data_IF_333043979213
#
_entry.id   IF_333043979213
#
_cell.length_a   1.000
_cell.length_b   1.000
_cell.length_c   1.000
_cell.angle_alpha   90.00
_cell.angle_beta   90.00
_cell.angle_gamma   90.00
#
_symmetry.space_group_name_H-M   'P 1'
#
loop_
_entity.id
_entity.type
_entity.pdbx_description
1 polymer ?
#
# COMPACT_ATOMS: atom_id res chain seq x y z
N UNK A 1 -6.60 -23.45 25.91
CA UNK A 1 -6.69 -24.49 26.25
C UNK A 1 -5.75 -25.14 27.45
N UNK A 2 -5.46 -25.62 28.48
CA UNK A 2 -4.61 -26.15 29.57
C UNK A 2 -5.36 -27.86 29.83
N UNK A 3 -3.54 -28.63 29.61
CA UNK A 3 -4.07 -29.68 30.17
C UNK A 3 -4.24 -30.32 31.64
N UNK A 4 -5.32 -30.76 31.83
CA UNK A 4 -5.72 -30.86 33.59
C UNK A 4 -4.67 -31.78 34.00
N UNK A 5 -3.97 -32.37 33.80
CA UNK A 5 -2.57 -32.96 34.45
C UNK A 5 -1.28 -32.66 33.91
N UNK A 6 -0.65 -32.15 34.60
CA UNK A 6 1.06 -31.29 34.35
C UNK A 6 1.59 -31.40 35.47
N UNK A 7 2.52 -31.80 35.57
CA UNK A 7 3.43 -31.16 36.94
C UNK A 7 3.94 -29.90 36.75
N UNK A 8 4.10 -29.58 37.80
CA UNK A 8 4.81 -28.18 38.08
C UNK A 8 5.75 -28.17 37.05
N UNK A 9 6.43 -28.77 36.68
CA UNK A 9 7.95 -28.68 36.02
C UNK A 9 7.16 -28.52 34.40
N UNK A 10 6.37 -29.10 34.06
CA UNK A 10 5.86 -29.30 32.36
C UNK A 10 5.07 -27.53 32.41
N UNK A 11 4.09 -27.78 33.42
CA UNK A 11 3.61 -26.19 33.89
C UNK A 11 4.21 -25.07 33.21
N UNK A 12 5.59 -24.89 33.71
CA UNK A 12 6.62 -23.90 33.49
C UNK A 12 6.98 -24.02 32.32
N UNK A 13 7.09 -24.73 31.50
CA UNK A 13 7.36 -24.53 29.83
C UNK A 13 6.52 -24.38 29.44
N UNK A 14 5.65 -24.89 28.86
CA UNK A 14 4.03 -24.55 28.39
C UNK A 14 3.79 -23.04 28.79
N UNK A 15 3.96 -22.86 29.77
CA UNK A 15 3.85 -21.47 30.40
C UNK A 15 4.82 -20.15 29.34
N UNK A 16 5.84 -21.00 29.51
CA UNK A 16 6.81 -19.97 28.82
C UNK A 16 6.74 -20.02 27.09
N UNK A 17 6.48 -21.69 26.56
CA UNK A 17 6.11 -21.37 25.10
C UNK A 17 4.82 -20.67 24.62
N UNK A 18 3.72 -20.16 25.82
CA UNK A 18 2.34 -20.03 25.78
C UNK A 18 2.99 -18.02 25.36
N UNK A 19 3.78 -17.80 26.65
CA UNK A 19 4.54 -16.67 26.31
C UNK A 19 4.92 -16.12 24.96
N UNK A 20 6.12 -16.88 24.94
CA UNK A 20 6.88 -16.50 23.49
C UNK A 20 6.07 -16.52 21.90
N UNK A 21 5.02 -17.44 22.32
CA UNK A 21 3.69 -16.81 21.19
C UNK A 21 3.15 -15.68 21.02
N UNK A 22 2.39 -14.95 22.65
CA UNK A 22 1.75 -14.60 22.42
C UNK A 22 2.77 -13.11 22.29
N UNK A 23 3.87 -12.68 23.02
CA UNK A 23 5.19 -11.71 21.90
C UNK A 23 5.23 -11.63 20.76
N UNK A 24 5.74 -13.31 20.43
CA UNK A 24 5.66 -13.19 18.76
C UNK A 24 4.51 -12.40 17.95
N UNK A 25 3.17 -12.80 18.43
CA UNK A 25 2.43 -12.34 17.92
C UNK A 25 2.08 -11.12 18.28
N UNK A 26 2.35 -10.24 19.52
CA UNK A 26 2.43 -8.87 19.79
C UNK A 26 3.22 -8.19 19.43
N UNK A 27 4.22 -8.58 18.49
CA UNK A 27 5.97 -8.00 17.95
C UNK A 27 5.24 -8.27 16.48
N UNK A 28 4.72 -8.97 16.20
CA UNK A 28 4.00 -9.30 14.29
C UNK A 28 2.98 -8.01 14.22
N UNK A 29 2.16 -7.55 15.17
CA UNK A 29 0.55 -6.74 15.30
C UNK A 29 1.54 -5.11 15.46
N UNK A 30 2.53 -5.21 16.24
CA UNK A 30 3.40 -3.83 16.77
C UNK A 30 4.56 -3.77 16.45
N UNK A 31 5.63 -3.87 15.06
CA UNK A 31 6.72 -3.87 14.71
C UNK A 31 7.63 -2.54 15.66
N UNK A 32 8.83 -3.08 15.93
CA UNK A 32 9.69 -2.02 16.76
C UNK A 32 10.51 -1.02 15.27
N UNK A 33 11.13 0.10 15.82
CA UNK A 33 11.71 1.02 14.64
C UNK A 33 12.47 0.18 13.82
N UNK A 34 13.70 -0.65 14.76
CA UNK A 34 14.40 -1.60 14.20
C UNK A 34 14.04 -2.25 13.32
N UNK A 35 12.83 -2.80 13.41
CA UNK A 35 12.31 -3.73 12.46
C UNK A 35 11.34 -2.89 11.29
N UNK A 36 11.09 -1.84 11.50
CA UNK A 36 10.39 -1.08 10.71
C UNK A 36 11.66 -0.83 9.65
N UNK A 37 12.78 -0.24 9.84
CA UNK A 37 14.07 0.34 9.29
C UNK A 37 14.56 -0.88 8.30
N UNK A 38 14.30 -2.04 9.39
CA UNK A 38 15.27 -3.49 8.44
C UNK A 38 14.16 -3.56 7.12
N UNK A 39 12.80 -3.47 7.36
CA UNK A 39 11.87 -3.38 6.19
C UNK A 39 11.54 -2.28 5.72
N UNK A 40 12.09 -1.16 5.73
CA UNK A 40 11.89 -0.10 4.98
C UNK A 40 13.41 -0.43 3.84
N UNK A 41 14.83 -0.87 4.17
CA UNK A 41 15.83 -1.12 3.67
C UNK A 41 15.61 -2.19 2.68
N UNK A 42 14.97 -3.44 2.83
CA UNK A 42 14.49 -4.55 1.87
C UNK A 42 13.52 -3.73 0.93
N UNK A 43 12.09 -3.02 1.35
CA UNK A 43 11.44 -2.94 0.25
C UNK A 43 12.08 -1.65 -0.88
N UNK A 44 13.25 -1.20 0.00
CA UNK A 44 14.17 -0.04 -0.93
C UNK A 44 14.77 -0.75 -2.40
N UNK A 45 15.59 -1.90 -1.73
CA UNK A 45 16.32 -3.02 -2.62
C UNK A 45 15.27 -3.22 -3.68
N UNK A 46 14.03 -4.35 -3.37
CA UNK A 46 13.55 -4.73 -4.24
C UNK A 46 12.35 -4.19 -4.85
N UNK A 47 11.56 -2.81 -4.43
CA UNK A 47 11.18 -2.59 -5.23
C UNK A 47 11.52 -0.82 -6.20
N UNK A 48 12.61 -0.16 -5.39
CA UNK A 48 13.26 0.90 -5.90
C UNK A 48 14.42 0.85 -5.97
N UNK A 49 15.18 -0.08 -6.42
CA UNK A 49 16.42 -0.27 -7.15
C UNK A 49 17.97 -0.02 -5.54
N UNK A 50 17.20 0.37 -4.90
CA UNK A 50 18.23 0.25 -3.37
C UNK A 50 18.94 2.05 -3.53
N UNK A 51 17.61 2.52 -4.03
CA UNK A 51 18.19 4.16 -4.59
C UNK A 51 17.65 5.01 -3.50
N UNK A 52 16.62 4.57 -2.61
CA UNK A 52 16.03 5.20 -1.13
C UNK A 52 17.03 4.45 -0.19
N UNK A 53 17.89 5.62 0.63
CA UNK A 53 18.23 4.97 1.80
C UNK A 53 17.77 5.95 2.71
N UNK A 54 17.00 5.35 3.50
CA UNK A 54 16.40 6.44 5.02
C UNK A 54 17.59 6.49 6.14
N UNK A 55 17.77 7.39 6.48
CA UNK A 55 18.39 7.35 7.79
C UNK A 55 17.88 6.54 9.01
N UNK A 56 17.09 7.21 9.54
CA UNK A 56 15.84 6.59 10.29
C UNK A 56 14.38 6.44 9.71
N UNK A 57 13.50 5.33 10.14
CA UNK A 57 12.21 5.26 10.38
C UNK A 57 12.05 4.86 11.59
N UNK A 58 10.49 5.13 12.10
CA UNK A 58 10.24 5.21 13.46
C UNK A 58 8.49 5.33 13.58
N UNK A 59 8.29 5.42 14.43
CA UNK A 59 6.71 4.74 14.51
C UNK A 59 6.20 6.54 15.26
N UNK A 60 5.29 7.32 15.50
CA UNK A 60 5.41 8.24 16.00
C UNK A 60 3.15 8.29 16.29
N UNK A 61 3.03 8.65 17.52
CA UNK A 61 1.74 8.81 17.89
C UNK A 61 1.15 10.41 17.38
N UNK A 62 1.82 11.17 17.38
CA UNK A 62 1.43 12.56 16.83
C UNK A 62 1.28 12.71 15.14
N UNK A 63 1.07 11.56 14.22
CA UNK A 63 0.50 11.81 12.83
C UNK A 63 -0.86 11.81 13.17
N UNK A 64 -1.85 12.77 13.21
CA UNK A 64 -3.33 12.40 13.14
C UNK A 64 -4.03 12.85 11.93
N UNK A 65 -3.47 13.67 10.83
CA UNK A 65 -3.70 12.98 9.18
C UNK A 65 -3.33 12.78 8.60
N UNK A 66 -1.94 11.78 8.75
CA UNK A 66 -1.55 11.08 7.81
C UNK A 66 -1.03 9.60 7.90
N UNK A 67 -0.91 8.95 7.11
CA UNK A 67 -0.40 7.72 7.32
C UNK A 67 1.60 7.42 7.57
N UNK A 68 1.78 8.19 7.16
CA UNK A 68 3.24 8.82 7.34
C UNK A 68 3.76 9.97 6.53
N UNK A 69 4.90 10.01 7.08
CA UNK A 69 6.09 11.29 6.19
C UNK A 69 7.05 11.37 6.33
N UNK A 70 7.75 11.77 4.65
CA UNK A 70 9.49 11.56 4.58
C UNK A 70 9.94 12.96 4.91
N UNK A 71 11.14 13.39 5.51
CA UNK A 71 11.52 15.19 5.46
C UNK A 71 13.29 14.21 4.29
N UNK A 72 13.17 14.59 3.17
CA UNK A 72 13.93 14.41 2.24
C UNK A 72 15.61 14.47 2.57
N UNK A 73 15.07 15.88 3.21
CA UNK A 73 16.51 16.16 3.31
C UNK A 73 17.59 15.75 4.76
N UNK A 74 16.73 15.09 5.60
CA UNK A 74 17.10 14.39 6.28
C UNK A 74 17.45 13.06 6.23
N UNK A 75 16.63 12.71 5.21
CA UNK A 75 16.38 11.37 4.93
C UNK A 75 15.49 10.67 6.10
N UNK A 76 14.85 11.11 6.80
CA UNK A 76 14.20 10.69 7.89
C UNK A 76 12.78 10.60 7.44
N UNK A 77 11.84 9.04 8.27
CA UNK A 77 10.69 8.62 7.75
C UNK A 77 9.69 8.66 8.99
N UNK A 78 8.75 8.72 8.71
CA UNK A 78 8.00 8.59 10.31
C UNK A 78 6.18 7.78 9.71
N UNK A 79 6.02 7.14 10.16
CA UNK A 79 4.80 6.35 10.13
C UNK A 79 3.84 6.30 11.31
N UNK A 80 2.17 6.74 11.16
CA UNK A 80 1.27 6.89 12.03
C UNK A 80 1.36 5.65 12.70
N UNK A 81 1.15 5.50 14.04
CA UNK A 81 1.36 4.26 14.96
C UNK A 81 -0.64 3.62 14.97
N UNK A 82 -1.44 4.58 14.00
CA UNK A 82 -2.35 3.81 13.91
C UNK A 82 -2.75 2.70 12.88
N UNK A 83 -1.23 2.41 11.88
CA UNK A 83 -1.33 1.48 11.06
C UNK A 83 -0.54 0.14 11.87
N UNK A 84 -0.72 0.39 13.32
CA UNK A 84 -0.27 -0.75 13.66
C UNK A 84 -1.54 -1.77 14.20
N UNK A 85 -1.31 -2.89 13.65
CA UNK A 85 -2.29 -4.19 13.47
C UNK A 85 -2.93 -3.98 12.14
N UNK A 86 -2.94 -3.25 11.37
CA UNK A 86 -3.14 -3.31 10.06
C UNK A 86 -2.31 -4.35 9.28
N UNK A 87 -3.00 -4.84 7.69
CA UNK A 87 -2.63 -6.21 7.14
C UNK A 87 -0.75 -5.62 6.76
N UNK A 88 0.17 -6.08 6.69
CA UNK A 88 1.68 -6.29 6.35
C UNK A 88 1.49 -5.30 5.18
N UNK A 89 1.09 -5.54 4.22
CA UNK A 89 0.91 -4.95 2.86
C UNK A 89 0.72 -3.78 2.87
N UNK A 90 -0.13 -3.23 3.95
CA UNK A 90 -0.78 -1.70 3.56
C UNK A 90 0.63 -0.91 4.61
N UNK A 91 1.30 -1.52 5.27
CA UNK A 91 2.65 -1.12 6.47
C UNK A 91 3.95 -0.87 5.55
N UNK A 92 4.00 -1.79 4.25
CA UNK A 92 4.99 -1.72 3.20
C UNK A 92 4.22 -1.08 1.82
N UNK A 93 3.18 -0.44 1.88
CA UNK A 93 2.69 0.45 0.68
C UNK A 93 2.90 1.91 1.34
N UNK A 94 2.58 2.18 2.45
CA UNK A 94 2.96 3.02 3.16
C UNK A 94 4.56 3.86 3.28
N UNK A 95 5.33 2.83 3.69
CA UNK A 95 6.60 2.81 3.80
C UNK A 95 7.34 2.89 2.01
N UNK A 96 7.13 2.34 1.05
CA UNK A 96 7.26 2.04 -0.31
C UNK A 96 6.91 3.86 -0.52
N UNK A 97 5.85 4.45 -0.44
CA UNK A 97 5.55 5.97 -0.34
C UNK A 97 6.41 6.84 0.12
N UNK A 98 6.65 6.68 1.61
CA UNK A 98 7.85 8.01 1.81
C UNK A 98 8.99 7.35 1.75
N UNK A 99 9.40 5.82 1.12
CA UNK A 99 10.82 6.11 0.31
C UNK A 99 10.86 6.20 -1.09
N UNK A 100 9.61 6.46 -2.05
CA UNK A 100 9.90 7.12 -3.14
C UNK A 100 9.91 9.01 -3.32
N UNK A 101 9.64 9.22 -2.33
CA UNK A 101 10.10 10.58 -1.35
C UNK A 101 11.26 11.42 -1.83
N UNK A 102 12.47 10.21 -1.30
CA UNK A 102 13.41 10.20 -1.33
C UNK A 102 14.40 10.26 -2.28
N UNK A 103 13.90 9.61 -3.73
CA UNK A 103 13.95 9.53 -4.68
C UNK A 103 13.27 10.88 -5.56
N UNK A 104 11.81 10.98 -5.56
CA UNK A 104 11.11 12.13 -5.96
C UNK A 104 10.44 12.72 -5.19
N UNK A 105 10.69 14.36 -5.02
CA UNK A 105 9.89 14.79 -4.01
C UNK A 105 8.79 15.56 -4.05
N UNK A 106 7.89 15.09 -5.57
CA UNK A 106 6.71 15.31 -6.05
C UNK A 106 6.00 14.51 -6.35
N UNK A 107 4.37 14.39 -6.06
CA UNK A 107 3.76 12.99 -6.62
C UNK A 107 3.54 13.31 -7.90
N UNK A 108 5.10 13.52 -8.45
CA UNK A 108 4.87 13.17 -10.16
C UNK A 108 4.70 11.93 -11.01
N UNK A 109 4.53 11.72 -12.44
CA UNK A 109 4.10 10.61 -12.88
C UNK A 109 4.97 9.34 -12.68
N UNK A 110 6.39 10.52 -12.76
CA UNK A 110 7.71 9.87 -11.97
C UNK A 110 7.43 9.11 -9.95
N UNK A 111 6.63 9.53 -9.83
CA UNK A 111 6.68 9.13 -7.97
C UNK A 111 5.76 8.09 -8.08
N UNK A 112 4.29 7.88 -9.42
CA UNK A 112 3.67 6.99 -8.92
C UNK A 112 4.01 5.77 -10.33
N UNK A 113 4.81 5.70 -10.75
CA UNK A 113 5.57 4.74 -11.17
C UNK A 113 6.60 4.04 -10.35
N UNK A 114 6.75 5.18 -9.81
CA UNK A 114 7.94 4.35 -8.58
C UNK A 114 7.35 3.32 -7.56
N UNK A 115 5.79 3.77 -6.99
CA UNK A 115 5.16 3.62 -5.69
C UNK A 115 4.50 2.40 -6.48
N UNK A 116 4.00 2.24 -7.78
CA UNK A 116 3.62 1.05 -8.40
C UNK A 116 4.65 0.14 -8.94
N UNK A 117 5.99 0.02 -8.79
CA UNK A 117 6.72 -1.38 -8.55
C UNK A 117 6.49 -2.01 -7.34
N UNK A 118 5.82 -1.50 -6.33
CA UNK A 118 5.42 -2.13 -5.01
C UNK A 118 4.24 -3.63 -5.77
N UNK A 119 3.63 -4.91 -5.99
CA UNK A 119 2.85 -5.56 -6.49
C UNK A 119 1.15 -5.37 -5.93
N UNK A 120 1.34 -4.88 -4.45
CA UNK A 120 -0.11 -4.18 -4.02
C UNK A 120 -0.59 -2.92 -3.82
N UNK A 121 0.45 -1.98 -4.38
CA UNK A 121 0.01 -0.67 -4.53
C UNK A 121 -1.29 -0.60 -4.78
N UNK A 122 -1.70 -0.44 -5.54
CA UNK A 122 -3.57 -0.64 -5.73
C UNK A 122 -4.65 -1.19 -4.57
N UNK A 123 -4.48 -2.07 -4.25
CA UNK A 123 -5.01 -2.81 -3.07
C UNK A 123 -4.51 -1.89 -1.80
N UNK A 124 -3.40 -1.10 -1.40
CA UNK A 124 -3.20 -0.43 -0.23
C UNK A 124 -3.58 0.66 -0.51
N UNK A 125 -4.13 1.73 -1.67
CA UNK A 125 -4.85 2.86 -1.44
C UNK A 125 -6.32 2.40 -1.39
N UNK A 126 -6.67 1.17 -1.49
CA UNK A 126 -8.46 0.96 -1.64
C UNK A 126 -8.83 0.98 0.09
N UNK A 127 -7.51 0.01 0.58
CA UNK A 127 -8.21 -0.08 1.61
C UNK A 127 -7.55 1.23 2.83
N UNK A 128 -6.61 2.01 2.57
CA UNK A 128 -6.68 3.00 3.38
C UNK A 128 -8.07 4.34 3.22
N UNK A 129 -8.04 4.19 1.68
CA UNK A 129 -9.40 4.64 0.93
C UNK A 129 -10.55 4.55 2.03
N UNK A 130 -10.74 3.44 2.21
CA UNK A 130 -11.68 2.82 3.10
C UNK A 130 -11.65 2.99 4.60
N UNK A 131 -10.85 2.75 5.46
CA UNK A 131 -10.44 3.08 6.41
C UNK A 131 -10.25 4.89 6.88
N UNK A 132 -10.17 5.48 6.19
CA UNK A 132 -10.35 6.90 6.09
C UNK A 132 -11.76 7.30 6.14
N UNK A 133 -12.05 6.72 5.14
CA UNK A 133 -13.97 7.44 4.43
C UNK A 133 -14.69 6.72 6.07
N UNK A 134 -14.39 5.39 6.42
CA UNK A 134 -14.84 5.16 7.74
C UNK A 134 -15.06 6.05 9.05
N UNK A 135 -13.83 6.48 9.27
CA UNK A 135 -13.31 7.37 10.19
C UNK A 135 -13.99 9.03 10.12
N UNK A 136 -13.81 9.26 8.58
CA UNK A 136 -15.17 10.27 8.73
C UNK A 136 -16.61 10.29 8.72
N UNK A 137 -17.06 8.94 8.86
CA UNK A 137 -18.44 9.00 9.02
C UNK A 137 -18.95 8.90 10.65
N UNK A 138 -17.55 8.33 11.34
CA UNK A 138 -17.52 8.65 12.98
C UNK A 138 -17.03 9.75 13.60
N UNK A 139 -17.18 10.73 12.61
CA UNK A 139 -16.86 12.31 13.06
C UNK A 139 -15.17 12.49 13.27
N UNK A 140 -14.68 11.33 13.09
CA UNK A 140 -13.12 11.74 13.24
C UNK A 140 -12.27 12.52 12.36
N UNK A 141 -11.32 13.24 12.60
CA UNK A 141 -10.76 13.84 11.21
C UNK A 141 -9.94 13.01 10.57
N UNK A 142 -10.42 12.85 9.39
CA UNK A 142 -10.08 12.04 8.02
C UNK A 142 -8.58 11.72 8.19
N UNK A 143 -7.58 10.73 8.23
CA UNK A 143 -6.52 10.35 7.51
C UNK A 143 -6.35 11.03 5.79
N UNK A 144 -5.88 11.74 5.33
CA UNK A 144 -5.45 12.05 4.05
C UNK A 144 -5.30 10.63 3.28
N UNK A 145 -6.46 10.26 2.70
CA UNK A 145 -6.27 9.92 1.43
C UNK A 145 -5.01 9.59 0.78
N UNK A 146 -4.22 8.39 0.44
CA UNK A 146 -3.23 8.01 -0.11
C UNK A 146 -3.65 8.92 -1.47
N UNK A 147 -3.40 10.11 -1.74
CA UNK A 147 -4.31 10.49 -3.09
C UNK A 147 -4.23 9.96 -4.08
N UNK A 148 -5.88 10.04 -4.57
CA UNK A 148 -5.59 9.82 -5.88
C UNK A 148 -5.24 10.26 -7.09
N UNK A 149 -4.06 9.70 -7.56
CA UNK A 149 -3.84 10.39 -8.74
C UNK A 149 -2.68 9.64 -9.31
N UNK A 150 -2.86 8.32 -9.32
CA UNK A 150 -1.84 7.56 -9.91
C UNK A 150 -2.03 8.17 -11.67
N UNK A 151 -0.82 8.01 -12.69
CA UNK A 151 -1.09 8.87 -13.96
C UNK A 151 -2.75 8.17 -14.62
N UNK A 152 -3.46 9.29 -14.45
CA UNK A 152 -4.50 8.93 -15.48
C UNK A 152 -4.56 7.91 -16.78
N UNK A 153 -4.81 6.53 -17.14
CA UNK A 153 -4.53 6.28 -18.14
C UNK A 153 -4.83 6.95 -19.76
N UNK A 154 -4.35 7.47 -20.00
CA UNK A 154 -4.91 8.17 -21.50
C UNK A 154 -6.21 7.66 -21.72
N UNK A 155 -7.50 8.49 -20.83
CA UNK A 155 -8.99 8.13 -21.33
C UNK A 155 -8.80 8.34 -23.32
N UNK A 156 -8.42 7.39 -24.06
CA UNK A 156 -9.15 7.26 -24.95
C UNK A 156 -10.73 7.36 -24.92
N UNK A 157 -10.64 8.58 -25.21
CA UNK A 157 -12.25 9.19 -25.23
C UNK A 157 -12.79 9.20 -26.26
N UNK A 158 -13.30 7.86 -26.63
CA UNK A 158 -14.49 8.04 -28.02
C UNK A 158 -15.55 6.38 -27.07
N UNK A 159 -16.23 6.58 -26.28
CA UNK A 159 -17.74 5.32 -26.57
C UNK A 159 -18.17 6.38 -25.06
N UNK A 160 -18.97 6.94 -25.11
CA UNK A 160 -19.89 7.71 -24.21
C UNK A 160 -21.26 6.10 -24.20
N UNK A 161 -22.01 6.52 -22.66
CA UNK A 161 -23.10 4.77 -22.34
C UNK A 161 -24.03 5.30 -23.21
N UNK A 162 -24.24 5.07 -24.25
CA UNK A 162 -25.40 5.51 -25.28
C UNK A 162 -25.33 4.24 -26.20
N UNK A 163 -24.45 3.61 -26.75
CA UNK A 163 -24.40 3.27 -27.83
C UNK A 163 -24.55 1.40 -27.79
N UNK A 164 -25.11 0.83 -27.27
CA UNK A 164 -25.50 -0.90 -27.31
C UNK A 164 -26.57 -0.94 -27.98
N UNK A 165 -27.30 -0.27 -28.48
CA UNK A 165 -28.51 -0.64 -29.46
C UNK A 165 -28.52 -0.06 -30.94
N UNK A 166 -26.93 -0.28 -31.67
CA UNK A 166 -27.42 0.11 -32.73
C UNK A 166 -27.30 -1.28 -33.75
N UNK A 167 -28.09 -1.45 -34.86
CA UNK A 167 -27.78 -2.63 -35.75
C UNK A 167 -26.67 -2.32 -36.28
N UNK A 168 -26.13 -3.19 -36.70
CA UNK A 168 -24.31 -3.59 -37.68
C UNK A 168 -25.01 -3.00 -38.88
N UNK A 169 -24.59 -2.05 -39.95
CA UNK A 169 -25.19 -1.94 -40.89
C UNK A 169 -24.48 -3.41 -41.80
N UNK A 170 -25.76 -3.83 -42.54
CA UNK A 170 -25.11 -5.24 -43.49
C UNK A 170 -24.01 -4.93 -44.61
N UNK A 171 -23.43 -5.85 -44.74
CA UNK A 171 -22.43 -5.51 -46.03
C UNK A 171 -23.26 -5.63 -47.33
N UNK A 172 -22.70 -4.27 -47.93
CA UNK A 172 -23.60 -4.16 -49.03
C UNK A 172 -22.23 -4.80 -49.87
N UNK A 173 -22.83 -5.62 -50.86
CA UNK A 173 -21.95 -6.20 -51.89
C UNK A 173 -21.96 -5.78 -52.82
N UNK A 174 -20.95 -5.25 -53.51
CA UNK A 174 -21.16 -4.66 -54.79
C UNK A 174 -19.15 -4.95 -55.59
N UNK A 175 -19.16 -6.00 -56.16
CA UNK A 175 -18.49 -5.78 -57.62
C UNK A 175 -18.67 -5.58 -58.63
N UNK A 176 -17.89 -4.96 -59.45
CA UNK A 176 -18.43 -4.64 -60.57
C UNK A 176 -17.08 -3.62 -60.80
N UNK A 177 -16.93 -3.32 -62.38
CA UNK A 177 -16.37 -4.66 -63.03
C UNK A 177 -15.02 -4.29 -63.68
N UNK A 178 -13.60 -4.85 -63.84
CA UNK A 178 -12.85 -4.31 -65.16
C UNK A 178 -12.38 -5.03 -66.17
N UNK A 179 -12.76 -4.36 -67.72
CA UNK A 179 -12.54 -5.18 -68.45
C UNK A 179 -11.14 -4.01 -68.65
N UNK A 180 -9.89 -4.41 -69.05
CA UNK A 180 -9.27 -4.31 -69.83
C UNK A 180 -8.41 -4.94 -70.94
N UNK A 181 -8.42 -4.83 -72.27
CA UNK A 181 -7.98 -5.39 -73.19
C UNK A 181 -7.21 -6.62 -73.36
#
# INVERSE_FOLDING_TARGET
MIPARMSRGEEREWVGVMLRRLEAQDRRRRPSDAALRSRARRLSADHLGGQARPSSVRWVTNQSSRWGSCTPGDATIRLSDRLQGMPSWVIDYVLVHELTHLVEATHSARFWSLVDAYPRAERARGYLEGIAAAAAVDGHVPFEAVEAAGPTAPTDSCLGPDDWDRPSPASDGTVGPSGRR
#
